data_IF_428184776831
#
_entry.id   IF_428184776831
#
_cell.length_a   1.000
_cell.length_b   1.000
_cell.length_c   1.000
_cell.angle_alpha   90.00
_cell.angle_beta   90.00
_cell.angle_gamma   90.00
#
_symmetry.space_group_name_H-M   'P 1'
#
loop_
_entity.id
_entity.type
_entity.pdbx_description
1 polymer ?
#
# COMPACT_ATOMS: atom_id res chain seq x y z
N UNK A 1 31.17 -4.83 -14.07
CA UNK A 1 32.45 -4.46 -12.73
C UNK A 1 31.33 -4.85 -11.53
N UNK A 2 31.79 -5.53 -10.64
CA UNK A 2 30.89 -5.66 -9.21
C UNK A 2 30.93 -4.33 -8.50
N UNK A 3 30.14 -3.90 -7.57
CA UNK A 3 29.84 -2.57 -6.79
C UNK A 3 29.76 -3.13 -5.29
N UNK A 4 30.38 -2.81 -4.42
CA UNK A 4 29.95 -2.88 -3.40
C UNK A 4 28.95 -1.52 -2.78
N UNK A 5 28.28 -1.67 -1.75
CA UNK A 5 27.57 -0.61 -1.55
C UNK A 5 27.10 -0.68 -0.20
N UNK A 6 27.50 0.78 0.47
CA UNK A 6 27.36 0.76 2.33
C UNK A 6 26.20 1.68 2.10
N UNK A 7 24.95 1.41 2.63
CA UNK A 7 24.39 2.46 3.54
C UNK A 7 24.17 2.68 5.12
N UNK A 8 24.33 4.13 4.82
CA UNK A 8 23.88 4.64 6.08
C UNK A 8 22.41 5.19 6.32
N UNK A 9 22.16 4.85 7.85
CA UNK A 9 20.58 5.73 7.88
C UNK A 9 20.59 5.79 9.31
N UNK A 10 19.81 7.13 9.01
CA UNK A 10 19.84 7.82 10.79
C UNK A 10 18.26 8.55 10.77
N UNK A 11 17.28 8.18 11.78
CA UNK A 11 15.60 8.45 11.59
C UNK A 11 15.62 8.95 13.24
N UNK A 12 14.85 10.14 13.41
CA UNK A 12 14.63 10.42 14.71
C UNK A 12 13.17 10.83 14.64
N UNK A 13 12.47 10.09 15.44
CA UNK A 13 10.72 10.42 15.30
C UNK A 13 10.59 11.20 16.99
N UNK A 14 9.77 12.24 16.92
CA UNK A 14 9.31 12.60 18.36
C UNK A 14 7.77 12.64 17.96
N UNK A 15 6.95 12.38 18.61
CA UNK A 15 5.05 11.96 18.97
C UNK A 15 5.11 12.63 19.75
N UNK A 16 4.87 13.48 20.47
CA UNK A 16 4.50 14.00 21.97
C UNK A 16 2.90 14.09 21.83
N UNK A 17 2.17 13.35 22.92
CA UNK A 17 0.67 13.83 22.76
C UNK A 17 0.21 14.09 23.91
N UNK A 18 -0.43 15.61 23.85
CA UNK A 18 -1.07 15.74 25.64
C UNK A 18 -2.08 15.96 25.26
N UNK A 19 -3.02 15.31 26.47
CA UNK A 19 -4.43 15.22 26.29
C UNK A 19 -4.93 16.11 27.76
N UNK A 20 -5.71 16.98 27.78
CA UNK A 20 -6.39 17.39 28.54
C UNK A 20 -8.23 17.34 28.64
N UNK A 21 -8.62 16.30 29.84
CA UNK A 21 -10.12 16.67 29.95
C UNK A 21 -10.27 17.19 30.91
N UNK A 22 -11.18 18.35 30.94
CA UNK A 22 -11.56 19.22 32.19
C UNK A 22 -12.67 18.36 32.50
N UNK A 23 -13.82 17.86 31.96
CA UNK A 23 -14.47 17.02 32.66
C UNK A 23 -16.05 15.77 31.72
N UNK A 24 -16.11 15.23 32.30
CA UNK A 24 -16.47 13.89 31.50
C UNK A 24 -17.24 14.04 29.91
N UNK A 25 -17.36 15.00 29.57
CA UNK A 25 -17.93 15.16 27.96
C UNK A 25 -17.14 16.07 27.59
N UNK A 26 -15.42 16.34 27.77
CA UNK A 26 -14.49 17.15 26.94
C UNK A 26 -13.37 16.54 27.17
N UNK A 27 -12.73 16.32 25.98
CA UNK A 27 -11.10 15.43 25.48
C UNK A 27 -10.94 16.35 24.51
N UNK A 28 -9.75 16.98 25.08
CA UNK A 28 -8.54 17.79 24.18
C UNK A 28 -7.30 16.79 23.75
N UNK A 29 -6.94 17.03 22.99
CA UNK A 29 -5.99 15.61 22.48
C UNK A 29 -5.19 16.87 21.14
N UNK A 30 -3.90 17.23 22.20
CA UNK A 30 -2.62 17.88 20.77
C UNK A 30 -2.22 16.65 20.89
N UNK A 31 -1.85 16.38 19.56
CA UNK A 31 -0.51 15.29 18.92
C UNK A 31 0.36 16.15 18.10
N UNK A 32 1.55 15.79 18.08
CA UNK A 32 2.57 16.39 17.06
C UNK A 32 3.27 15.01 16.67
N UNK A 33 3.45 14.94 15.30
CA UNK A 33 4.65 13.87 14.78
C UNK A 33 5.67 14.66 13.97
N UNK A 34 6.87 14.63 14.51
CA UNK A 34 8.00 15.57 13.92
C UNK A 34 9.20 14.01 13.08
N UNK A 35 9.41 13.73 11.91
CA UNK A 35 10.50 12.64 11.72
C UNK A 35 11.32 13.54 11.19
N UNK A 36 12.83 13.47 11.20
CA UNK A 36 13.74 13.50 10.43
C UNK A 36 14.28 12.16 10.17
N UNK A 37 14.16 12.04 8.55
CA UNK A 37 14.72 10.85 8.02
C UNK A 37 15.81 11.15 7.39
N UNK A 38 17.11 10.17 7.10
CA UNK A 38 18.20 10.34 6.42
C UNK A 38 19.11 9.29 5.92
N UNK A 39 19.24 9.02 4.58
CA UNK A 39 20.07 7.54 4.28
C UNK A 39 21.52 8.47 3.28
N UNK A 40 21.99 8.27 3.03
CA UNK A 40 23.61 7.93 2.20
C UNK A 40 24.23 6.52 1.87
N UNK A 41 23.87 6.73 0.53
CA UNK A 41 24.60 5.20 -0.07
C UNK A 41 25.18 5.87 -0.64
N UNK A 42 26.97 4.79 -0.90
CA UNK A 42 27.93 5.12 -1.11
C UNK A 42 28.19 3.04 -1.83
N UNK A 43 28.45 3.99 -3.57
CA UNK A 43 28.55 2.33 -4.20
C UNK A 43 30.45 2.94 -4.81
N UNK A 44 30.70 1.53 -4.81
CA UNK A 44 32.54 2.05 -4.98
C UNK A 44 32.32 0.48 -5.97
N UNK A 45 33.58 0.66 -7.13
CA UNK A 45 33.70 -0.46 -7.70
C UNK A 45 35.08 -1.48 -6.77
N UNK A 46 34.42 -2.75 -6.57
CA UNK A 46 34.79 -4.23 -5.97
C UNK A 46 36.32 -3.85 -6.17
N UNK A 47 36.87 -3.84 -7.63
CA UNK A 47 38.16 -4.46 -7.93
C UNK A 47 38.88 -2.84 -7.78
N UNK A 48 38.72 -1.91 -7.50
CA UNK A 48 39.37 -0.33 -7.65
C UNK A 48 39.26 0.73 -6.34
N UNK A 49 38.17 0.22 -5.82
CA UNK A 49 37.68 1.02 -4.65
C UNK A 49 37.56 2.32 -4.56
N UNK A 50 37.52 2.66 -6.09
CA UNK A 50 37.16 3.85 -6.44
C UNK A 50 35.32 4.27 -6.56
N UNK A 51 34.77 5.36 -6.09
CA UNK A 51 33.39 5.95 -5.84
C UNK A 51 32.61 5.77 -7.23
N UNK A 52 31.91 4.86 -7.09
CA UNK A 52 30.90 5.04 -8.55
C UNK A 52 29.83 6.22 -8.51
N UNK A 53 29.14 5.92 -7.26
CA UNK A 53 28.13 6.92 -7.09
C UNK A 53 28.01 7.47 -5.22
N UNK A 54 27.32 8.34 -5.35
CA UNK A 54 26.72 8.39 -3.79
C UNK A 54 25.53 9.42 -4.09
N UNK A 55 24.76 8.82 -3.44
CA UNK A 55 22.92 9.35 -3.41
C UNK A 55 22.72 9.55 -1.59
N UNK A 56 22.57 10.78 -1.52
CA UNK A 56 22.08 10.87 -0.35
C UNK A 56 20.29 11.31 -0.46
N UNK A 57 19.65 11.16 0.84
CA UNK A 57 18.19 11.62 0.35
C UNK A 57 17.97 12.23 1.85
N UNK A 58 17.22 13.27 2.10
CA UNK A 58 17.01 13.82 3.52
C UNK A 58 15.52 14.32 3.79
N UNK A 59 14.50 13.65 4.50
CA UNK A 59 13.28 13.89 4.73
C UNK A 59 13.11 14.59 5.84
N UNK A 60 12.29 15.40 5.88
CA UNK A 60 11.68 16.31 6.91
C UNK A 60 10.09 16.30 7.00
N UNK A 61 9.50 15.49 7.79
CA UNK A 61 7.78 15.35 8.28
C UNK A 61 7.68 16.18 8.86
N UNK A 62 6.45 17.06 9.42
CA UNK A 62 5.85 17.65 10.68
C UNK A 62 4.38 17.20 10.51
N UNK A 63 3.88 16.80 11.30
CA UNK A 63 2.27 17.01 11.54
C UNK A 63 1.48 17.36 12.89
N UNK A 64 0.90 18.68 13.19
CA UNK A 64 0.43 18.83 14.34
C UNK A 64 -1.23 18.64 14.23
N UNK A 65 -1.67 18.09 15.04
CA UNK A 65 -3.43 18.16 15.40
C UNK A 65 -3.97 18.56 16.47
N UNK A 66 -4.89 18.82 16.62
CA UNK A 66 -6.06 19.57 17.80
C UNK A 66 -6.92 18.86 17.58
N UNK A 67 -7.31 17.50 18.41
CA UNK A 67 -8.99 16.74 18.24
C UNK A 67 -8.98 17.25 19.75
N UNK A 68 -11.05 17.89 19.24
CA UNK A 68 -11.64 17.72 20.34
C UNK A 68 -12.75 16.94 20.25
N UNK A 69 -12.69 16.38 21.32
CA UNK A 69 -13.82 14.91 21.26
C UNK A 69 -14.83 15.86 22.24
N UNK A 70 -16.39 15.69 22.13
CA UNK A 70 -17.57 15.93 23.15
C UNK A 70 -18.18 15.02 22.69
N UNK A 71 -18.65 14.54 24.39
CA UNK A 71 -19.53 13.66 24.43
C UNK A 71 -20.58 14.08 25.38
N UNK A 72 -21.99 14.65 24.64
CA UNK A 72 -22.97 15.40 25.62
C UNK A 72 -23.41 13.97 26.48
N UNK A 73 -23.73 12.98 25.88
CA UNK A 73 -24.22 12.13 26.32
C UNK A 73 -23.44 10.42 25.97
N UNK A 74 -24.53 9.36 26.37
CA UNK A 74 -23.35 8.23 26.44
C UNK A 74 -23.62 7.52 25.07
N UNK A 75 -24.64 8.01 24.00
CA UNK A 75 -24.95 7.68 22.61
C UNK A 75 -25.06 8.42 21.63
N UNK A 76 -23.81 9.59 21.77
CA UNK A 76 -22.98 10.93 21.03
C UNK A 76 -21.77 10.61 20.94
N UNK A 77 -21.32 10.71 20.36
CA UNK A 77 -19.52 11.64 20.47
C UNK A 77 -19.48 12.53 19.09
N UNK A 78 -19.43 13.28 19.26
CA UNK A 78 -18.80 14.60 18.18
C UNK A 78 -17.26 14.79 18.59
N UNK A 79 -16.52 14.85 17.25
CA UNK A 79 -15.06 14.76 17.21
C UNK A 79 -14.84 15.96 16.33
N UNK A 80 -14.21 16.95 16.29
CA UNK A 80 -13.42 18.22 15.60
C UNK A 80 -12.21 18.04 15.66
N UNK A 81 -11.71 18.21 14.35
CA UNK A 81 -10.18 18.50 14.23
C UNK A 81 -9.59 19.34 13.40
N UNK A 82 -8.66 20.15 14.10
CA UNK A 82 -7.68 21.15 12.89
C UNK A 82 -6.17 20.39 13.04
N UNK A 83 -5.78 20.22 11.60
CA UNK A 83 -4.20 20.08 11.77
C UNK A 83 -3.42 20.50 10.60
N UNK A 84 -2.38 20.64 10.62
CA UNK A 84 -1.29 20.93 9.56
C UNK A 84 -0.06 19.89 9.70
N UNK A 85 0.16 20.00 8.34
CA UNK A 85 1.13 18.97 7.86
C UNK A 85 2.08 20.07 6.55
N UNK A 86 3.46 19.55 6.95
CA UNK A 86 4.38 19.98 6.08
C UNK A 86 5.44 18.66 6.00
N UNK A 87 6.00 18.81 5.16
CA UNK A 87 6.52 17.52 3.91
C UNK A 87 7.80 18.63 3.40
N UNK A 88 9.05 18.04 3.54
CA UNK A 88 10.25 18.87 2.80
C UNK A 88 11.43 17.51 2.38
N UNK A 89 12.07 17.41 1.14
CA UNK A 89 12.55 16.54 0.80
C UNK A 89 13.76 17.33 0.28
N UNK A 90 15.35 17.02 -0.08
CA UNK A 90 16.17 16.85 -0.44
C UNK A 90 16.70 15.41 -0.57
N UNK A 91 17.21 15.80 -2.05
CA UNK A 91 18.22 14.18 -2.23
C UNK A 91 19.12 14.38 -3.80
N UNK A 92 19.62 13.52 -3.60
CA UNK A 92 20.76 14.11 -4.82
C UNK A 92 20.18 13.70 -6.33
N UNK A 93 18.54 13.39 -6.24
CA UNK A 93 18.53 12.72 -7.40
C UNK A 93 17.11 13.48 -7.63
N UNK A 94 16.96 14.86 -6.92
CA UNK A 94 16.31 16.12 -6.98
C UNK A 94 17.48 17.44 -7.29
N UNK A 95 16.48 18.41 -8.02
CA UNK A 95 17.74 19.32 -8.28
C UNK A 95 17.59 20.36 -7.41
N UNK A 96 16.40 20.71 -6.58
CA UNK A 96 16.22 21.93 -5.44
C UNK A 96 15.28 20.88 -4.34
N UNK A 97 15.59 21.28 -3.06
CA UNK A 97 15.11 21.01 -1.94
C UNK A 97 13.35 21.53 -2.14
N UNK A 98 12.44 20.11 -1.90
CA UNK A 98 11.26 20.26 -2.43
C UNK A 98 10.47 20.35 -1.06
N UNK A 99 9.08 21.20 -1.38
CA UNK A 99 8.48 21.28 0.08
C UNK A 99 6.97 21.18 0.23
N UNK A 100 6.09 20.64 0.64
CA UNK A 100 4.36 20.47 0.15
C UNK A 100 4.17 20.68 2.20
N UNK A 101 3.11 21.96 2.05
CA UNK A 101 2.16 22.07 2.96
C UNK A 101 0.41 21.60 2.99
N UNK A 102 0.28 20.93 4.16
CA UNK A 102 -1.26 20.74 4.04
C UNK A 102 -1.97 21.55 5.00
N UNK A 103 -3.07 21.95 5.38
CA UNK A 103 -3.84 22.46 6.42
C UNK A 103 -5.46 21.57 6.14
N UNK A 104 -5.46 20.65 7.12
CA UNK A 104 -7.06 20.22 7.14
C UNK A 104 -7.98 20.48 8.53
N UNK A 105 -9.24 20.39 8.25
CA UNK A 105 -10.29 20.25 9.37
C UNK A 105 -11.18 19.06 9.76
N UNK A 106 -11.52 18.36 10.26
CA UNK A 106 -12.59 17.28 9.79
C UNK A 106 -14.07 17.74 11.35
N UNK A 107 -14.48 17.02 10.79
CA UNK A 107 -15.56 17.07 12.05
C UNK A 107 -16.56 15.35 11.49
N UNK A 108 -16.54 15.01 12.56
CA UNK A 108 -17.37 13.52 12.91
C UNK A 108 -18.47 13.34 13.84
N UNK A 109 -19.51 12.78 13.68
CA UNK A 109 -20.53 12.42 14.49
C UNK A 109 -20.61 11.26 14.65
N UNK A 110 -20.50 10.66 15.96
CA UNK A 110 -21.33 8.86 15.99
C UNK A 110 -22.40 9.49 16.56
N UNK A 111 -23.41 8.54 16.44
CA UNK A 111 -24.60 8.44 17.09
C UNK A 111 -25.46 6.38 17.15
N UNK A 112 -25.35 6.53 18.53
CA UNK A 112 -25.79 5.18 18.72
C UNK A 112 -27.06 5.47 19.51
N UNK A 113 -28.51 5.79 18.56
CA UNK A 113 -29.60 5.84 18.92
C UNK A 113 -30.29 4.93 19.60
N UNK A 114 -29.83 3.88 19.45
CA UNK A 114 -30.88 2.23 20.01
C UNK A 114 -29.00 1.40 20.08
N UNK A 115 -28.80 0.66 21.38
CA UNK A 115 -28.14 -0.73 21.24
C UNK A 115 -28.04 -1.51 19.83
N UNK A 116 -28.91 -1.23 18.92
CA UNK A 116 -27.76 -2.23 17.67
C UNK A 116 -27.88 -1.51 16.71
N UNK A 117 -28.14 -0.16 16.87
CA UNK A 117 -27.42 1.13 15.67
C UNK A 117 -26.71 1.50 16.34
N UNK A 118 -25.51 1.62 15.16
CA UNK A 118 -24.50 2.92 15.20
C UNK A 118 -24.28 3.32 14.01
N UNK A 119 -24.14 4.90 13.49
CA UNK A 119 -24.08 5.40 12.53
C UNK A 119 -22.77 6.19 12.90
N UNK A 120 -22.29 6.58 11.85
CA UNK A 120 -21.24 7.57 12.00
C UNK A 120 -20.71 8.29 10.78
N UNK A 121 -21.01 9.45 10.58
CA UNK A 121 -21.00 10.37 9.66
C UNK A 121 -19.76 11.34 9.70
N UNK A 122 -19.32 11.88 8.66
CA UNK A 122 -18.27 12.68 9.14
C UNK A 122 -18.37 13.48 7.50
N UNK A 123 -17.21 14.57 7.63
CA UNK A 123 -16.52 15.06 6.65
C UNK A 123 -15.02 15.99 6.50
N UNK A 124 -14.28 15.75 5.92
CA UNK A 124 -12.96 16.14 6.18
C UNK A 124 -12.25 17.07 4.98
N UNK A 125 -12.06 18.05 5.41
CA UNK A 125 -12.13 19.31 3.95
C UNK A 125 -10.13 19.40 4.33
N UNK A 126 -9.52 19.28 3.50
CA UNK A 126 -7.71 18.96 3.35
C UNK A 126 -7.77 20.52 2.32
N UNK A 127 -6.69 20.92 2.93
CA UNK A 127 -6.30 22.49 1.52
C UNK A 127 -4.56 22.43 1.74
N UNK A 128 -4.31 21.76 0.11
CA UNK A 128 -2.98 21.35 -0.08
C UNK A 128 -2.34 22.40 -1.03
N UNK A 129 -0.90 22.86 -0.70
CA UNK A 129 -0.23 23.90 -1.57
C UNK A 129 -0.11 23.83 -2.62
N UNK A 130 -0.22 22.24 -3.38
CA UNK A 130 0.06 22.49 -4.94
C UNK A 130 -1.62 21.88 -5.53
N UNK A 131 -2.00 21.20 -4.72
CA UNK A 131 -3.15 19.81 -5.43
C UNK A 131 -4.68 20.38 -5.20
N UNK A 132 -4.24 21.70 -4.46
CA UNK A 132 -6.02 22.50 -4.06
C UNK A 132 -6.49 22.05 -2.88
N UNK A 133 -7.96 22.59 -2.97
CA UNK A 133 -8.62 22.08 -1.68
C UNK A 133 -9.45 20.97 -2.02
N UNK A 134 -10.19 20.19 -1.14
CA UNK A 134 -10.48 18.70 -1.29
C UNK A 134 -11.63 18.53 -0.08
N UNK A 135 -13.05 18.24 -0.31
CA UNK A 135 -13.72 17.31 0.33
C UNK A 135 -14.15 16.13 0.81
N UNK A 136 -13.93 15.37 1.67
CA UNK A 136 -13.48 14.03 1.80
C UNK A 136 -15.10 13.52 2.59
N UNK A 137 -16.30 13.51 2.62
CA UNK A 137 -17.03 12.89 3.42
C UNK A 137 -17.49 11.44 3.42
N UNK A 138 -17.74 11.08 4.60
CA UNK A 138 -18.04 9.86 4.64
C UNK A 138 -19.19 9.51 5.73
N UNK A 139 -19.59 8.45 5.63
CA UNK A 139 -21.18 7.72 6.16
C UNK A 139 -20.81 6.11 6.36
N UNK A 140 -21.13 5.68 7.23
CA UNK A 140 -21.04 4.50 7.98
C UNK A 140 -21.99 4.53 9.12
N UNK A 141 -23.19 2.82 9.10
CA UNK A 141 -23.62 2.33 9.59
C UNK A 141 -24.12 1.12 9.93
N UNK A 142 -23.67 0.58 10.85
CA UNK A 142 -24.07 -0.77 11.75
C UNK A 142 -25.70 -0.81 12.02
N UNK A 143 -25.78 -2.44 11.39
CA UNK A 143 -26.91 -2.90 12.21
C UNK A 143 -26.57 -4.46 13.59
N UNK A 144 -26.94 -4.11 14.35
CA UNK A 144 -26.56 -5.42 15.46
C UNK A 144 -28.29 -6.50 15.59
N UNK A 145 -28.43 -6.89 14.55
CA UNK A 145 -29.59 -8.26 14.79
C UNK A 145 -29.46 -8.87 16.08
N UNK A 146 -28.16 -9.56 16.10
CA UNK A 146 -28.14 -10.24 17.34
C UNK A 146 -26.53 -9.69 18.37
N UNK A 147 -26.28 -10.57 19.57
CA UNK A 147 -24.94 -10.66 19.75
C UNK A 147 -24.08 -11.45 18.79
N UNK A 148 -24.60 -12.41 17.75
CA UNK A 148 -24.44 -13.28 16.80
C UNK A 148 -23.61 -12.80 15.38
N UNK A 149 -24.82 -12.10 15.02
CA UNK A 149 -24.80 -11.63 14.06
C UNK A 149 -25.35 -9.55 13.88
N UNK A 150 -24.33 -9.20 13.14
CA UNK A 150 -24.23 -8.22 12.69
C UNK A 150 -24.03 -7.07 10.90
N UNK A 151 -24.63 -6.49 10.81
CA UNK A 151 -24.20 -6.03 9.17
C UNK A 151 -23.97 -4.87 9.22
N UNK A 152 -23.01 -4.26 8.54
CA UNK A 152 -22.66 -2.73 8.21
C UNK A 152 -22.35 -2.63 6.82
N UNK A 153 -22.50 -0.99 6.36
CA UNK A 153 -22.10 -0.70 5.67
C UNK A 153 -21.71 0.90 5.28
N UNK A 154 -20.77 1.01 4.51
CA UNK A 154 -19.25 2.47 4.16
C UNK A 154 -19.71 2.86 2.85
N UNK A 155 -20.38 4.41 3.08
CA UNK A 155 -19.82 4.89 1.81
C UNK A 155 -18.45 6.32 2.30
N UNK A 156 -17.99 6.37 1.53
CA UNK A 156 -16.94 7.36 1.99
C UNK A 156 -16.30 7.88 0.37
N UNK A 157 -15.39 9.07 0.80
CA UNK A 157 -14.75 9.91 -0.87
C UNK A 157 -13.01 9.70 0.19
N UNK A 158 -12.07 9.35 -0.95
CA UNK A 158 -10.77 9.83 -0.25
C UNK A 158 -9.90 10.44 -1.61
N UNK A 159 -8.98 11.16 -1.42
CA UNK A 159 -7.82 11.92 -1.76
C UNK A 159 -6.47 11.42 -1.59
N UNK A 160 -5.42 11.52 -2.27
CA UNK A 160 -4.20 11.20 -1.96
C UNK A 160 -3.29 12.36 -3.51
N UNK A 161 -2.76 13.04 -2.86
CA UNK A 161 -1.57 14.06 -3.10
C UNK A 161 -0.61 13.16 -4.21
N UNK A 162 0.07 13.22 -5.06
CA UNK A 162 1.27 13.09 -5.67
C UNK A 162 2.08 12.87 -4.86
N UNK A 163 3.19 12.03 -4.21
CA UNK A 163 4.37 11.86 -3.73
C UNK A 163 5.77 12.74 -4.08
N UNK A 164 6.54 13.07 -3.60
CA UNK A 164 8.15 13.71 -4.49
C UNK A 164 8.35 12.97 -5.04
N UNK A 165 8.50 11.38 -4.64
CA UNK A 165 9.33 10.31 -5.86
C UNK A 165 8.18 10.51 -7.39
N UNK A 166 7.10 10.26 -7.17
CA UNK A 166 6.62 10.34 -8.33
C UNK A 166 6.18 11.65 -9.33
N UNK A 167 6.96 12.86 -8.51
CA UNK A 167 7.16 14.04 -9.54
C UNK A 167 8.51 14.72 -10.01
N UNK A 168 9.17 14.04 -8.81
CA UNK A 168 10.81 14.30 -9.11
C UNK A 168 11.78 13.19 -9.00
N UNK A 169 10.97 11.97 -9.03
CA UNK A 169 12.61 11.26 -8.68
C UNK A 169 13.27 11.32 -10.10
N UNK A 170 14.64 11.34 -10.42
CA UNK A 170 15.52 10.61 -11.70
C UNK A 170 16.35 9.90 -10.67
N UNK A 171 16.28 8.27 -11.45
CA UNK A 171 17.00 7.20 -10.97
C UNK A 171 17.38 6.76 -12.11
N UNK A 172 18.87 6.37 -12.04
CA UNK A 172 19.17 5.10 -12.73
C UNK A 172 19.23 3.81 -12.00
N UNK A 173 19.21 2.83 -12.12
CA UNK A 173 19.33 1.60 -12.19
C UNK A 173 20.62 0.88 -13.05
N UNK A 174 21.91 1.42 -12.45
CA UNK A 174 23.14 0.90 -12.93
C UNK A 174 23.32 -0.93 -13.00
N UNK A 175 22.76 -1.06 -12.13
CA UNK A 175 23.19 -2.64 -11.86
C UNK A 175 22.04 -3.32 -12.85
N UNK A 176 21.07 -3.23 -13.21
CA UNK A 176 20.03 -3.46 -13.58
C UNK A 176 19.32 -2.79 -15.03
N UNK A 177 19.76 -1.77 -15.33
CA UNK A 177 20.44 -0.89 -16.61
C UNK A 177 18.93 -0.20 -16.94
N UNK A 178 18.01 -0.13 -15.75
CA UNK A 178 16.65 0.88 -16.26
C UNK A 178 16.68 2.09 -15.89
N UNK A 179 15.69 2.68 -16.09
CA UNK A 179 15.86 4.03 -15.49
C UNK A 179 14.26 4.37 -15.07
N UNK A 180 14.13 5.29 -13.70
CA UNK A 180 12.61 5.57 -13.40
C UNK A 180 12.71 7.57 -13.17
N UNK A 181 12.21 8.09 -14.01
CA UNK A 181 11.63 8.99 -14.00
C UNK A 181 10.55 9.88 -13.25
N UNK A 182 10.37 10.99 -12.57
CA UNK A 182 9.14 11.24 -11.80
C UNK A 182 8.92 12.19 -13.07
N UNK A 183 7.44 12.02 -12.92
CA UNK A 183 6.45 13.23 -14.24
C UNK A 183 6.74 14.07 -14.29
N UNK A 184 7.42 15.35 -13.84
CA UNK A 184 8.13 16.49 -14.05
C UNK A 184 9.18 16.70 -14.98
N UNK A 185 10.03 15.11 -14.59
CA UNK A 185 11.54 15.08 -15.13
C UNK A 185 11.36 13.77 -16.29
N UNK A 186 10.47 13.69 -16.48
CA UNK A 186 10.25 12.60 -17.35
C UNK A 186 10.62 12.81 -18.81
N UNK A 187 10.25 14.02 -19.25
CA UNK A 187 10.89 14.64 -20.65
C UNK A 187 12.29 15.11 -20.65
N UNK A 188 12.50 15.60 -20.26
CA UNK A 188 13.94 16.09 -19.78
C UNK A 188 15.13 14.90 -19.41
N UNK A 189 14.77 13.97 -18.57
CA UNK A 189 15.69 12.42 -18.68
C UNK A 189 15.36 11.80 -19.84
N UNK A 190 14.20 11.92 -20.38
CA UNK A 190 14.26 11.17 -22.08
C UNK A 190 14.95 11.46 -22.94
N UNK A 191 15.11 13.06 -22.93
CA UNK A 191 15.84 13.51 -24.17
C UNK A 191 17.46 13.73 -23.99
N UNK A 192 17.81 13.79 -22.76
CA UNK A 192 18.95 13.44 -21.61
C UNK A 192 19.38 11.88 -22.30
N UNK A 193 18.85 10.48 -22.52
CA UNK A 193 18.82 9.80 -22.87
C UNK A 193 19.13 9.74 -24.41
N UNK A 194 18.03 9.88 -25.05
CA UNK A 194 18.03 10.11 -26.83
C UNK A 194 19.47 10.88 -27.02
N UNK A 195 20.11 11.95 -26.15
CA UNK A 195 20.87 12.74 -26.57
C UNK A 195 22.49 12.19 -26.96
N UNK A 196 22.28 10.70 -25.38
CA UNK A 196 23.49 9.94 -25.29
C UNK A 196 23.18 8.66 -26.36
N UNK A 197 22.46 8.50 -26.99
CA UNK A 197 21.92 7.50 -27.94
C UNK A 197 21.09 6.17 -27.27
N UNK A 198 20.72 6.10 -25.78
CA UNK A 198 20.58 5.17 -25.58
C UNK A 198 19.31 4.64 -25.49
N UNK A 199 18.13 5.54 -26.18
CA UNK A 199 17.27 5.21 -26.43
C UNK A 199 16.55 4.20 -28.04
N UNK A 200 16.48 2.99 -27.92
CA UNK A 200 15.74 2.92 -29.42
C UNK A 200 14.45 3.03 -29.61
N UNK A 201 13.57 3.01 -29.09
CA UNK A 201 11.85 3.23 -29.30
C UNK A 201 10.78 4.30 -28.20
N UNK A 202 10.59 5.33 -28.65
CA UNK A 202 9.60 6.26 -27.44
C UNK A 202 8.31 5.36 -27.62
N UNK A 203 8.10 4.83 -26.71
CA UNK A 203 6.89 4.01 -26.01
C UNK A 203 5.45 5.20 -25.80
N UNK A 204 5.75 6.20 -25.51
CA UNK A 204 4.63 7.53 -25.20
C UNK A 204 4.65 8.68 -25.61
N UNK A 205 4.04 9.32 -26.42
CA UNK A 205 4.71 10.92 -26.74
C UNK A 205 4.77 11.62 -25.73
N UNK A 206 5.57 12.72 -25.99
CA UNK A 206 5.65 13.64 -24.64
C UNK A 206 4.54 14.23 -24.30
N UNK A 207 3.43 14.77 -25.24
CA UNK A 207 2.01 15.36 -25.04
C UNK A 207 1.01 14.47 -23.46
N UNK A 208 1.65 13.15 -23.58
CA UNK A 208 0.88 11.94 -22.70
C UNK A 208 1.51 12.58 -21.13
N UNK A 209 2.97 12.77 -21.48
CA UNK A 209 3.68 13.13 -20.25
C UNK A 209 3.37 13.91 -19.52
N UNK A 210 1.88 14.49 -19.03
CA UNK A 210 1.78 15.79 -18.15
C UNK A 210 2.12 15.65 -16.74
N UNK A 211 1.80 16.95 -16.11
CA UNK A 211 1.58 16.77 -14.97
C UNK A 211 0.39 15.57 -14.02
N UNK A 212 0.94 15.02 -13.06
CA UNK A 212 0.25 14.43 -12.39
C UNK A 212 -0.91 15.19 -11.55
N UNK A 213 -2.20 14.76 -11.84
CA UNK A 213 -3.34 15.27 -10.94
C UNK A 213 -3.34 13.95 -9.78
N UNK A 214 -4.12 15.01 -8.43
CA UNK A 214 -4.44 14.21 -7.31
C UNK A 214 -5.45 12.83 -7.13
N UNK A 215 -5.08 11.98 -7.26
CA UNK A 215 -6.01 10.75 -6.92
C UNK A 215 -7.74 10.84 -6.30
N UNK A 216 -8.11 10.20 -6.86
CA UNK A 216 -9.76 10.40 -5.95
C UNK A 216 -10.56 9.16 -6.14
N UNK A 217 -11.12 9.25 -4.82
CA UNK A 217 -12.22 7.54 -4.91
C UNK A 217 -13.24 7.69 -3.90
N UNK A 218 -14.09 7.22 -4.76
CA UNK A 218 -15.18 6.59 -3.97
C UNK A 218 -14.88 5.04 -3.58
N UNK A 219 -15.66 4.83 -2.43
CA UNK A 219 -15.39 3.78 -1.39
C UNK A 219 -16.87 3.19 -0.83
N UNK A 220 -17.76 2.28 -1.66
CA UNK A 220 -18.39 1.34 -0.81
C UNK A 220 -17.93 -0.05 -0.85
N UNK A 221 -18.07 -0.39 0.75
CA UNK A 221 -17.92 -1.41 1.70
C UNK A 221 -19.33 -1.88 2.03
N UNK A 222 -19.96 -2.93 1.85
CA UNK A 222 -21.06 -3.62 2.70
C UNK A 222 -19.83 -5.22 3.80
N UNK A 223 -20.43 -5.56 4.96
CA UNK A 223 -20.25 -6.39 5.61
C UNK A 223 -20.79 -6.88 6.39
N UNK A 224 -20.89 -8.34 6.97
CA UNK A 224 -21.37 -9.37 7.83
C UNK A 224 -20.09 -9.45 8.71
N UNK A 225 -20.41 -9.72 9.74
CA UNK A 225 -20.20 -10.20 11.04
C UNK A 225 -21.10 -11.33 11.86
N UNK A 226 -20.47 -12.61 11.88
CA UNK A 226 -21.31 -14.13 12.31
C UNK A 226 -20.43 -14.67 13.23
N UNK A 227 -21.17 -15.04 14.24
CA UNK A 227 -20.37 -15.42 15.42
C UNK A 227 -21.43 -16.63 16.24
N UNK A 228 -21.82 -17.95 14.88
CA UNK A 228 -22.35 -18.51 15.24
C UNK A 228 -22.40 -19.73 16.84
N UNK A 229 -21.58 -19.86 17.07
CA UNK A 229 -20.76 -20.48 18.25
C UNK A 229 -19.87 -19.66 18.83
N UNK A 230 -19.67 -19.63 20.10
CA UNK A 230 -18.57 -18.69 21.00
C UNK A 230 -17.38 -18.83 20.47
N UNK A 231 -17.02 -20.29 19.89
CA UNK A 231 -15.78 -20.58 19.60
C UNK A 231 -15.01 -19.91 17.34
N UNK A 232 -16.81 -19.82 17.02
CA UNK A 232 -16.58 -19.14 15.67
C UNK A 232 -16.60 -18.02 15.28
N UNK A 233 -16.16 -17.33 14.74
CA UNK A 233 -16.30 -15.74 13.88
C UNK A 233 -16.11 -15.85 12.49
N UNK A 234 -16.87 -15.72 11.92
CA UNK A 234 -16.90 -15.50 10.18
C UNK A 234 -16.88 -13.84 10.15
N UNK A 235 -16.61 -13.38 9.33
CA UNK A 235 -16.82 -11.92 8.62
C UNK A 235 -16.74 -12.07 7.29
N UNK A 236 -17.78 -11.10 6.37
CA UNK A 236 -17.16 -10.95 4.92
C UNK A 236 -17.38 -9.88 4.64
N UNK A 237 -16.91 -9.22 3.40
CA UNK A 237 -16.94 -8.08 3.35
C UNK A 237 -17.16 -7.80 1.65
N UNK A 238 -18.23 -6.78 1.29
CA UNK A 238 -18.07 -7.12 -0.68
C UNK A 238 -17.55 -4.98 -0.49
N UNK A 239 -16.52 -4.98 -1.21
CA UNK A 239 -16.07 -4.16 -1.42
C UNK A 239 -15.96 -3.83 -2.78
N UNK A 240 -16.10 -1.89 -3.66
CA UNK A 240 -15.93 -1.56 -4.50
C UNK A 240 -15.63 0.12 -4.38
N UNK A 241 -14.44 0.32 -5.37
CA UNK A 241 -13.54 1.85 -4.77
C UNK A 241 -13.72 2.37 -6.72
N UNK A 242 -14.30 3.02 -6.81
CA UNK A 242 -14.40 3.79 -8.43
C UNK A 242 -13.16 5.02 -7.92
N UNK A 243 -12.13 4.76 -8.20
CA UNK A 243 -10.64 6.11 -8.91
C UNK A 243 -11.13 6.42 -9.61
N UNK A 244 -10.54 7.63 -10.20
CA UNK A 244 -9.98 8.85 -10.47
C UNK A 244 -8.83 8.98 -10.52
N UNK A 245 -7.85 9.42 -11.41
CA UNK A 245 -6.23 9.80 -11.94
C UNK A 245 -5.44 8.82 -10.50
N UNK A 246 -5.98 7.74 -10.69
CA UNK A 246 -4.90 6.80 -10.18
C UNK A 246 -3.62 6.33 -10.62
N UNK A 247 -2.33 6.97 -9.82
CA UNK A 247 -1.21 7.30 -10.44
C UNK A 247 -0.64 6.08 -10.11
N UNK A 248 0.25 5.04 -11.48
CA UNK A 248 0.30 3.94 -11.69
C UNK A 248 1.76 4.33 -12.33
N UNK A 249 2.58 3.67 -13.07
CA UNK A 249 4.28 3.57 -13.49
C UNK A 249 4.10 3.11 -14.68
N UNK A 250 4.38 3.28 -15.79
CA UNK A 250 4.46 2.50 -17.25
C UNK A 250 5.98 2.78 -17.83
N UNK A 251 6.26 2.21 -18.89
CA UNK A 251 7.00 2.07 -19.54
C UNK A 251 7.27 3.72 -20.66
N UNK A 252 8.27 4.23 -20.54
CA UNK A 252 7.74 5.87 -21.19
C UNK A 252 8.72 5.44 -22.91
N UNK A 253 9.60 4.69 -22.76
CA UNK A 253 10.78 3.95 -23.69
C UNK A 253 11.33 2.68 -23.75
N UNK A 254 11.80 2.34 -24.57
CA UNK A 254 12.48 1.14 -24.80
C UNK A 254 14.22 1.64 -24.82
N UNK A 255 14.68 0.82 -24.24
CA UNK A 255 16.23 1.32 -24.45
C UNK A 255 17.23 0.30 -25.38
N UNK A 256 18.35 0.74 -25.79
CA UNK A 256 18.88 -0.02 -26.77
C UNK A 256 19.71 -1.10 -25.78
N UNK A 257 19.46 -1.09 -24.93
CA UNK A 257 20.14 -2.32 -24.01
C UNK A 257 18.98 -3.41 -23.95
N UNK A 258 17.51 -3.07 -24.50
CA UNK A 258 16.54 -4.26 -23.88
C UNK A 258 15.85 -3.88 -22.84
N UNK A 259 16.08 -3.13 -21.80
CA UNK A 259 15.50 -2.36 -20.72
C UNK A 259 15.17 -1.11 -20.96
N UNK A 260 13.95 -0.86 -20.23
CA UNK A 260 13.01 0.52 -20.19
C UNK A 260 13.54 1.56 -19.23
N UNK A 261 12.94 2.77 -20.13
CA UNK A 261 12.63 3.84 -19.06
C UNK A 261 11.50 4.10 -18.76
N UNK A 262 11.26 4.44 -17.12
CA UNK A 262 9.99 4.09 -16.81
C UNK A 262 9.20 5.83 -16.35
N UNK A 263 8.33 6.29 -15.86
CA UNK A 263 7.93 7.30 -15.64
C UNK A 263 6.27 7.08 -15.07
N UNK A 264 5.83 8.00 -14.04
CA UNK A 264 4.63 7.74 -13.53
C UNK A 264 3.44 9.06 -14.47
N UNK A 265 2.44 8.35 -14.35
CA UNK A 265 1.06 8.70 -14.90
C UNK A 265 -0.23 8.54 -14.92
N UNK A 266 -1.49 9.38 -15.21
CA UNK A 266 -2.72 8.81 -14.50
C UNK A 266 -3.36 8.29 -15.11
N UNK A 267 -4.32 7.14 -14.48
CA UNK A 267 -5.23 6.03 -15.14
C UNK A 267 -6.72 6.59 -14.62
N UNK A 268 -7.15 7.41 -16.01
CA UNK A 268 -8.07 8.56 -15.49
C UNK A 268 -9.22 7.50 -14.53
N UNK A 269 -9.92 6.61 -15.15
CA UNK A 269 -10.65 5.73 -14.54
C UNK A 269 -10.82 4.43 -14.15
N UNK A 270 -10.41 4.04 -12.93
CA UNK A 270 -10.54 2.58 -12.05
C UNK A 270 -11.30 2.25 -11.37
N UNK A 271 -11.59 1.00 -11.33
CA UNK A 271 -12.28 0.66 -10.90
C UNK A 271 -12.01 -0.85 -9.75
N UNK A 272 -11.73 -1.31 -8.58
CA UNK A 272 -11.22 -1.93 -7.85
C UNK A 272 -12.48 -2.68 -7.17
N UNK A 273 -12.96 -3.85 -7.38
CA UNK A 273 -14.32 -4.27 -6.75
C UNK A 273 -13.77 -6.01 -6.26
N UNK A 274 -14.15 -6.46 -5.01
CA UNK A 274 -13.81 -7.65 -4.75
C UNK A 274 -14.91 -8.06 -3.01
N UNK A 275 -13.94 -9.42 -2.70
CA UNK A 275 -14.58 -9.81 -1.24
C UNK A 275 -13.68 -10.16 -0.50
N UNK A 276 -13.94 -9.74 0.48
CA UNK A 276 -12.90 -10.79 1.71
C UNK A 276 -13.43 -11.05 2.43
N UNK A 277 -13.27 -12.76 3.15
CA UNK A 277 -13.46 -13.61 3.68
C UNK A 277 -12.55 -13.81 5.03
N UNK A 278 -12.88 -13.60 6.30
CA UNK A 278 -12.13 -13.92 7.50
C UNK A 278 -12.89 -15.31 8.05
N UNK A 279 -12.25 -16.03 8.81
CA UNK A 279 -13.07 -17.10 9.34
C UNK A 279 -12.12 -17.49 10.49
N UNK A 280 -12.53 -17.00 11.87
CA UNK A 280 -11.50 -17.87 13.24
C UNK A 280 -12.06 -18.28 13.87
N UNK A 281 -11.44 -19.56 13.99
CA UNK A 281 -12.00 -20.87 15.24
C UNK A 281 -11.16 -21.18 16.61
N UNK A 282 -11.68 -20.79 17.38
CA UNK A 282 -11.00 -21.47 18.45
C UNK A 282 -11.51 -22.46 18.67
N UNK A 283 -10.47 -23.96 18.62
CA UNK A 283 -11.26 -24.96 18.29
C UNK A 283 -11.45 -25.16 20.01
N UNK A 284 -10.07 -25.28 20.96
CA UNK A 284 -10.07 -25.41 22.47
C UNK A 284 -8.97 -24.18 23.45
N UNK A 285 -8.86 -24.31 24.15
CA UNK A 285 -7.53 -23.17 25.04
C UNK A 285 -6.56 -23.23 24.15
N UNK A 286 -5.80 -24.25 23.76
CA UNK A 286 -4.95 -24.52 23.11
C UNK A 286 -4.44 -24.16 21.83
N UNK A 287 -5.26 -24.14 21.16
CA UNK A 287 -5.57 -24.55 19.55
C UNK A 287 -6.48 -23.42 19.09
N UNK A 288 -5.75 -23.09 18.21
CA UNK A 288 -7.07 -21.73 17.27
C UNK A 288 -6.21 -21.42 15.56
N UNK A 289 -7.50 -21.22 14.88
CA UNK A 289 -6.94 -21.30 13.16
C UNK A 289 -7.56 -20.11 12.77
N UNK A 290 -7.06 -19.82 11.89
CA UNK A 290 -7.55 -18.31 11.34
C UNK A 290 -7.24 -18.56 9.95
N UNK A 291 -8.33 -18.47 8.83
CA UNK A 291 -8.16 -18.07 7.66
C UNK A 291 -8.48 -16.99 6.98
N UNK A 292 -7.87 -16.39 6.34
CA UNK A 292 -8.06 -15.06 4.98
C UNK A 292 -8.45 -15.63 3.77
N UNK A 293 -9.30 -15.10 2.96
CA UNK A 293 -9.24 -15.05 1.33
C UNK A 293 -9.92 -14.10 1.20
N UNK A 294 -9.37 -13.59 0.21
CA UNK A 294 -9.00 -11.99 -0.69
C UNK A 294 -9.43 -12.76 -2.61
N UNK A 295 -10.75 -11.97 -2.87
CA UNK A 295 -10.77 -11.57 -4.49
C UNK A 295 -10.45 -9.89 -4.86
N UNK A 296 -10.31 -9.58 -5.94
CA UNK A 296 -10.30 -8.37 -6.11
C UNK A 296 -9.96 -8.74 -7.76
N UNK A 297 -10.65 -7.90 -8.36
CA UNK A 297 -11.20 -7.38 -10.07
C UNK A 297 -10.85 -6.17 -9.60
N UNK A 298 -9.88 -6.13 -10.72
CA UNK A 298 -9.29 -4.22 -11.14
C UNK A 298 -9.39 -4.25 -12.50
N UNK A 299 -10.25 -3.11 -12.96
CA UNK A 299 -10.75 -2.56 -14.53
C UNK A 299 -10.07 -1.02 -14.38
N UNK A 300 -9.76 -0.74 -15.37
CA UNK A 300 -9.41 0.52 -15.90
C UNK A 300 -10.27 0.39 -17.32
N UNK A 301 -11.30 1.51 -17.03
CA UNK A 301 -12.62 1.81 -17.55
C UNK A 301 -12.45 2.30 -19.03
N UNK A 302 -11.45 2.98 -19.30
CA UNK A 302 -11.20 3.99 -20.68
C UNK A 302 -10.74 2.41 -21.86
N UNK A 303 -9.70 1.75 -20.98
CA UNK A 303 -9.66 0.42 -22.08
C UNK A 303 -10.70 -0.94 -22.03
N UNK A 304 -11.57 -0.35 -21.57
CA UNK A 304 -12.83 -1.58 -20.90
C UNK A 304 -13.70 -1.03 -22.54
N UNK A 305 -13.91 0.77 -22.27
CA UNK A 305 -15.08 1.00 -23.19
C UNK A 305 -13.65 0.84 -24.84
N UNK A 306 -12.63 1.08 -24.68
CA UNK A 306 -11.73 0.83 -26.31
C UNK A 306 -12.39 0.00 -26.72
N UNK A 307 -12.12 -1.48 -26.01
CA UNK A 307 -12.30 -3.23 -25.52
C UNK A 307 -13.56 -3.01 -26.77
N UNK A 308 -14.64 -2.22 -25.85
CA UNK A 308 -15.71 -2.45 -26.41
C UNK A 308 -16.48 -2.04 -27.83
N UNK A 309 -15.59 -0.70 -27.98
CA UNK A 309 -15.63 -0.14 -29.27
C UNK A 309 -15.05 -1.12 -30.62
N UNK A 310 -14.24 -2.08 -29.82
CA UNK A 310 -13.50 -2.95 -30.90
C UNK A 310 -12.23 -1.95 -30.89
N UNK A 311 -11.49 -1.47 -30.81
CA UNK A 311 -10.10 -0.43 -31.10
C UNK A 311 -8.79 -1.31 -30.26
N UNK A 312 -9.36 -2.36 -29.58
CA UNK A 312 -7.93 -3.06 -28.97
C UNK A 312 -7.86 -4.23 -29.67
N UNK A 313 -6.78 -4.57 -30.32
CA UNK A 313 -6.61 -5.79 -30.79
C UNK A 313 -4.96 -6.64 -29.72
N UNK A 314 -4.95 -7.73 -30.22
CA UNK A 314 -4.22 -8.46 -29.68
C UNK A 314 -3.87 -9.43 -30.98
N UNK A 315 -2.59 -10.20 -30.89
CA UNK A 315 -2.25 -11.16 -31.61
C UNK A 315 -2.61 -12.54 -31.07
N UNK A 316 -2.94 -13.60 -32.04
CA UNK A 316 -3.66 -14.52 -31.62
C UNK A 316 -2.19 -15.89 -31.67
N UNK A 317 -2.56 -17.35 -31.27
CA UNK A 317 -1.05 -18.16 -31.24
C UNK A 317 -1.06 -18.27 -32.72
N UNK A 318 -1.36 -17.97 -33.61
CA UNK A 318 -1.01 -18.09 -35.27
C UNK A 318 -0.51 -16.91 -35.50
N UNK A 319 0.09 -15.85 -34.47
CA UNK A 319 0.69 -14.29 -34.59
C UNK A 319 -0.56 -13.53 -36.16
N UNK A 320 -2.20 -14.19 -35.94
CA UNK A 320 -2.95 -13.81 -36.19
C UNK A 320 -3.74 -12.05 -35.59
N UNK A 321 -3.40 -10.88 -35.99
CA UNK A 321 -4.53 -9.79 -35.55
C UNK A 321 -5.47 -9.87 -35.54
N UNK A 322 -6.07 -9.91 -33.68
CA UNK A 322 -7.13 -9.94 -33.72
C UNK A 322 -7.87 -9.35 -32.73
N UNK A 323 -9.49 -8.83 -32.34
CA UNK A 323 -9.71 -8.29 -31.25
C UNK A 323 -10.06 -8.59 -30.01
N UNK A 324 -9.71 -7.70 -29.51
CA UNK A 324 -9.55 -8.22 -27.85
C UNK A 324 -11.16 -7.98 -27.43
N UNK A 325 -11.39 -9.54 -26.67
CA UNK A 325 -12.86 -8.81 -26.05
C UNK A 325 -12.69 -8.67 -24.80
N UNK A 326 -13.93 -8.48 -23.94
CA UNK A 326 -13.70 -7.86 -22.47
C UNK A 326 -13.17 -9.07 -21.54
N UNK A 327 -13.30 -10.52 -22.30
CA UNK A 327 -13.04 -11.71 -20.91
C UNK A 327 -11.33 -12.04 -21.55
N UNK A 328 -10.63 -10.95 -22.41
CA UNK A 328 -9.16 -11.03 -22.64
C UNK A 328 -8.70 -10.24 -21.47
N UNK A 329 -9.44 -9.40 -20.86
CA UNK A 329 -8.47 -8.08 -20.15
C UNK A 329 -8.26 -8.83 -18.80
N UNK A 330 -7.04 -8.84 -18.36
CA UNK A 330 -6.36 -9.51 -17.69
C UNK A 330 -6.83 -8.47 -16.11
N UNK A 331 -6.75 -7.33 -16.23
CA UNK A 331 -6.53 -6.33 -14.83
C UNK A 331 -5.56 -5.36 -14.88
N UNK A 332 -5.88 -4.97 -13.82
CA UNK A 332 -4.20 -3.97 -14.08
C UNK A 332 -2.47 -4.81 -13.14
N UNK A 333 -1.94 -4.64 -13.68
CA UNK A 333 -0.64 -4.86 -13.61
C UNK A 333 -0.20 -5.12 -11.39
N UNK A 334 0.51 -6.01 -11.47
CA UNK A 334 0.72 -6.25 -10.30
C UNK A 334 -0.43 -6.44 -9.21
N UNK A 335 -1.33 -6.76 -9.38
CA UNK A 335 -2.88 -7.32 -8.66
C UNK A 335 -3.05 -8.30 -9.00
N UNK A 336 -2.70 -9.80 -8.02
CA UNK A 336 -3.19 -10.75 -7.79
C UNK A 336 -4.99 -11.12 -7.48
N UNK A 337 -5.53 -11.84 -8.26
CA UNK A 337 -6.89 -11.95 -8.05
C UNK A 337 -7.46 -12.81 -6.91
N UNK A 338 -6.60 -13.46 -6.93
CA UNK A 338 -6.78 -14.50 -5.51
C UNK A 338 -5.59 -14.26 -4.25
N UNK A 339 -6.00 -13.96 -3.05
CA UNK A 339 -4.72 -13.91 -2.42
C UNK A 339 -5.63 -14.81 -1.65
N UNK A 340 -4.58 -15.35 -0.11
CA UNK A 340 -5.49 -15.93 0.81
C UNK A 340 -4.00 -16.36 1.91
N UNK A 341 -4.54 -16.72 3.21
CA UNK A 341 -3.67 -17.04 4.39
C UNK A 341 -4.55 -18.06 5.38
N UNK A 342 -3.56 -18.93 5.74
CA UNK A 342 -3.97 -19.57 6.95
C UNK A 342 -3.29 -19.37 8.04
N UNK A 343 -3.63 -19.81 9.41
CA UNK A 343 -2.70 -19.27 10.12
C UNK A 343 -3.26 -20.34 11.43
N UNK A 344 -2.03 -21.32 12.28
CA UNK A 344 -2.17 -21.83 12.78
C UNK A 344 -1.67 -21.42 14.12
N UNK A 345 -2.13 -21.54 15.86
CA UNK A 345 -1.71 -21.37 16.53
C UNK A 345 -2.19 -22.50 17.72
N UNK A 346 -0.62 -23.12 18.10
CA UNK A 346 -1.17 -24.25 19.38
C UNK A 346 0.26 -23.89 20.32
N UNK A 347 -0.77 -24.00 21.69
CA UNK A 347 -0.40 -24.17 22.83
C UNK A 347 0.16 -24.85 22.93
N UNK A 348 1.75 -24.82 23.84
CA UNK A 348 1.62 -26.88 24.32
C UNK A 348 1.87 -26.43 25.91
N UNK A 349 1.43 -27.30 26.78
CA UNK A 349 0.86 -26.62 27.98
C UNK A 349 2.56 -26.99 28.79
N UNK A 350 3.05 -28.25 28.70
CA UNK A 350 3.69 -28.72 29.11
C UNK A 350 5.38 -27.44 28.92
N UNK A 351 5.30 -27.15 28.51
CA UNK A 351 6.62 -26.23 27.97
C UNK A 351 5.82 -24.40 28.06
N UNK A 352 4.82 -24.42 27.77
CA UNK A 352 4.48 -23.38 27.69
C UNK A 352 4.99 -22.34 26.53
N UNK A 353 5.25 -23.22 25.29
CA UNK A 353 5.28 -22.63 24.27
C UNK A 353 4.28 -22.85 23.23
N UNK A 354 4.19 -21.76 22.76
CA UNK A 354 3.22 -20.98 21.91
C UNK A 354 3.83 -21.24 19.94
N UNK A 355 3.13 -22.22 19.26
CA UNK A 355 3.72 -22.38 18.02
C UNK A 355 2.71 -21.70 16.87
N UNK A 356 3.29 -21.54 16.34
CA UNK A 356 2.32 -20.67 15.28
C UNK A 356 2.77 -20.96 13.75
N UNK A 357 1.94 -21.88 13.15
CA UNK A 357 2.20 -21.86 11.65
C UNK A 357 1.46 -20.98 10.55
N UNK A 358 1.79 -20.39 9.62
CA UNK A 358 1.39 -19.64 8.95
C UNK A 358 1.84 -19.78 7.36
N UNK A 359 0.80 -20.36 6.54
CA UNK A 359 0.98 -20.06 5.44
C UNK A 359 0.10 -18.85 4.46
N UNK A 360 1.03 -18.46 3.58
CA UNK A 360 0.63 -16.97 2.77
C UNK A 360 0.60 -17.60 1.61
N UNK A 361 -0.46 -17.51 0.37
CA UNK A 361 -0.74 -17.78 -0.97
C UNK A 361 -0.80 -16.24 -1.44
N UNK A 362 -0.35 -15.83 -2.82
CA UNK A 362 -0.72 -15.12 -3.27
C UNK A 362 -0.78 -15.74 -5.07
N UNK A 363 -2.11 -15.20 -5.68
CA UNK A 363 -2.28 -15.63 -7.40
C UNK A 363 -1.13 -15.11 -8.24
N UNK A 364 -1.42 -15.98 -9.50
CA UNK A 364 -0.75 -15.29 -10.17
C UNK A 364 -1.02 -13.91 -11.13
N UNK A 365 -0.36 -12.80 -10.54
CA UNK A 365 -0.60 -11.48 -11.22
C UNK A 365 0.36 -10.79 -12.51
N UNK A 366 -0.02 -10.10 -13.44
CA UNK A 366 0.35 -9.65 -14.40
C UNK A 366 1.52 -8.35 -14.21
N UNK A 367 2.69 -8.77 -14.33
CA UNK A 367 4.08 -8.11 -14.12
C UNK A 367 4.80 -7.33 -14.83
N UNK A 368 3.99 -7.83 -16.44
CA UNK A 368 5.46 -7.37 -17.43
C UNK A 368 4.25 -7.40 -18.72
N UNK A 369 4.21 -6.02 -19.59
CA UNK A 369 3.74 -5.75 -21.05
C UNK A 369 4.58 -6.28 -21.90
N UNK A 370 4.44 -7.55 -22.30
CA UNK A 370 5.25 -8.13 -23.50
C UNK A 370 5.17 -7.66 -24.87
N UNK A 371 3.53 -7.12 -25.01
CA UNK A 371 3.42 -6.76 -26.39
C UNK A 371 3.29 -5.24 -26.66
N UNK A 372 3.54 -4.31 -25.88
CA UNK A 372 3.58 -3.03 -25.52
C UNK A 372 2.49 -2.45 -25.95
N UNK A 373 1.07 -3.18 -25.72
CA UNK A 373 -0.29 -2.57 -25.88
C UNK A 373 -0.79 -2.04 -24.57
N UNK A 374 -0.51 -2.07 -23.36
CA UNK A 374 -0.54 -1.73 -21.94
C UNK A 374 -1.51 -2.30 -21.68
N UNK A 375 -1.76 -3.62 -21.80
CA UNK A 375 -3.23 -4.36 -21.52
C UNK A 375 -2.09 -5.89 -20.92
N UNK A 376 -2.77 -6.44 -19.97
CA UNK A 376 -2.47 -7.86 -19.48
C UNK A 376 -3.63 -8.68 -20.45
N UNK A 377 -2.93 -9.22 -21.44
CA UNK A 377 -3.79 -10.11 -22.45
C UNK A 377 -3.03 -10.87 -22.70
N UNK A 378 -2.08 -11.75 -22.65
CA UNK A 378 -1.10 -12.77 -22.89
C UNK A 378 -0.82 -13.50 -21.63
N UNK A 379 -0.70 -14.77 -21.87
CA UNK A 379 -0.28 -15.63 -20.31
C UNK A 379 1.31 -15.55 -20.27
N UNK A 380 2.00 -15.10 -20.93
CA UNK A 380 3.44 -14.70 -20.55
C UNK A 380 3.55 -13.64 -20.16
N UNK A 381 2.17 -12.70 -19.77
CA UNK A 381 2.93 -11.28 -19.19
C UNK A 381 2.17 -11.40 -17.33
N UNK A 382 2.16 -12.95 -17.27
CA UNK A 382 1.75 -12.99 -15.87
C UNK A 382 3.09 -13.87 -15.21
N UNK A 383 3.26 -13.56 -13.74
CA UNK A 383 4.34 -14.17 -13.04
C UNK A 383 3.21 -15.33 -12.08
N UNK A 384 3.85 -16.51 -12.44
CA UNK A 384 2.83 -17.14 -11.70
C UNK A 384 2.84 -17.33 -10.21
N UNK A 385 1.99 -17.90 -10.05
CA UNK A 385 1.39 -17.79 -7.78
C UNK A 385 2.19 -18.43 -7.38
N UNK A 386 2.57 -17.52 -6.26
CA UNK A 386 3.28 -18.57 -4.90
C UNK A 386 2.53 -18.60 -3.75
N UNK A 387 3.53 -19.40 -3.01
CA UNK A 387 3.06 -19.43 -1.65
C UNK A 387 4.42 -19.75 -0.44
N UNK A 388 4.03 -19.22 1.07
CA UNK A 388 5.43 -19.21 1.81
C UNK A 388 4.87 -19.94 3.32
N UNK A 389 5.56 -20.58 3.70
CA UNK A 389 5.01 -20.89 4.93
C UNK A 389 6.01 -20.36 6.13
N UNK A 390 5.68 -20.22 7.37
CA UNK A 390 6.37 -19.15 8.28
C UNK A 390 6.13 -20.46 9.48
N UNK A 391 7.16 -20.28 10.18
CA UNK A 391 6.91 -21.03 11.44
C UNK A 391 7.81 -19.76 12.68
N UNK A 392 6.67 -19.89 13.65
CA UNK A 392 7.41 -18.86 14.56
C UNK A 392 7.13 -19.67 16.03
N UNK A 393 7.86 -19.92 16.86
CA UNK A 393 7.79 -20.21 18.42
C UNK A 393 7.95 -19.35 19.74
N UNK A 394 7.11 -19.07 20.56
CA UNK A 394 7.17 -18.09 21.46
C UNK A 394 7.04 -18.74 22.99
N UNK A 395 8.05 -17.95 23.77
CA UNK A 395 7.65 -18.55 25.39
C UNK A 395 7.45 -16.97 26.21
N UNK A 396 7.13 -16.90 27.42
CA UNK A 396 6.46 -15.73 27.96
C UNK A 396 7.17 -16.74 29.25
N UNK A 397 7.97 -16.05 30.33
CA UNK A 397 8.59 -16.29 31.19
C UNK A 397 7.56 -15.81 32.20
N UNK A 398 7.69 -16.54 33.87
CA UNK A 398 6.45 -15.50 35.13
C UNK A 398 7.55 -14.51 35.27
N UNK A 399 8.44 -13.94 35.00
CA UNK A 399 9.70 -13.16 35.19
C UNK A 399 9.49 -12.10 34.10
N UNK A 400 8.23 -11.45 33.06
CA UNK A 400 7.90 -11.01 31.97
C UNK A 400 8.58 -11.28 31.04
N UNK A 401 9.82 -11.91 30.88
CA UNK A 401 10.64 -12.10 29.86
C UNK A 401 10.25 -12.88 28.70
N UNK A 402 10.26 -12.55 27.70
CA UNK A 402 9.39 -13.20 26.36
C UNK A 402 10.54 -13.32 25.33
N UNK A 403 10.79 -14.90 24.96
CA UNK A 403 11.14 -15.47 23.99
C UNK A 403 10.53 -15.19 22.34
N UNK A 404 10.82 -15.15 21.41
CA UNK A 404 11.01 -15.40 20.21
C UNK A 404 11.70 -16.26 19.18
N UNK A 405 11.36 -17.30 18.27
CA UNK A 405 12.06 -17.71 17.32
C UNK A 405 11.03 -17.63 16.33
N UNK A 406 12.08 -17.90 14.88
CA UNK A 406 11.27 -18.53 14.32
C UNK A 406 12.02 -18.66 12.71
N UNK A 407 11.30 -18.79 11.65
CA UNK A 407 12.07 -18.72 10.37
C UNK A 407 10.69 -18.43 9.21
N UNK A 408 11.06 -17.29 8.61
CA UNK A 408 10.52 -17.04 7.50
C UNK A 408 10.70 -17.69 6.43
N UNK A 409 9.81 -17.88 5.31
CA UNK A 409 9.82 -18.42 3.85
C UNK A 409 10.55 -19.97 4.58
N UNK A 410 9.80 -21.08 5.10
CA UNK A 410 10.62 -22.19 5.49
C UNK A 410 10.82 -23.11 4.23
N UNK A 411 10.25 -22.96 3.08
CA UNK A 411 10.59 -23.76 1.97
C UNK A 411 11.67 -23.12 1.19
N UNK A 412 11.89 -22.00 1.72
CA UNK A 412 13.34 -21.45 1.10
C UNK A 412 12.87 -20.95 -0.77
N UNK A 413 11.56 -20.69 -0.62
CA UNK A 413 11.50 -20.23 -1.99
C UNK A 413 12.16 -18.48 -2.30
N UNK A 414 12.28 -18.59 -3.64
CA UNK A 414 12.75 -17.55 -4.32
C UNK A 414 11.94 -17.01 -5.92
N UNK A 415 11.72 -16.37 -6.59
CA UNK A 415 11.28 -16.32 -7.60
C UNK A 415 12.19 -14.81 -8.49
N UNK A 416 12.09 -14.84 -9.78
CA UNK A 416 13.18 -13.98 -10.45
C UNK A 416 11.46 -13.05 -10.67
N UNK A 417 11.02 -13.29 -10.70
CA UNK A 417 9.58 -12.59 -11.02
C UNK A 417 9.70 -11.68 -9.68
N UNK A 418 9.84 -11.89 -8.86
CA UNK A 418 9.94 -11.07 -7.09
C UNK A 418 11.17 -11.05 -6.47
N UNK A 419 12.11 -10.45 -7.27
CA UNK A 419 13.25 -10.26 -6.64
C UNK A 419 13.42 -9.40 -4.98
N UNK A 420 12.36 -9.25 -4.53
CA UNK A 420 12.21 -8.68 -3.00
C UNK A 420 11.72 -9.91 -2.20
N UNK A 421 11.81 -10.63 -2.63
CA UNK A 421 11.18 -12.26 -2.15
C UNK A 421 12.68 -13.00 -1.38
N UNK A 422 12.95 -12.77 -0.04
CA UNK A 422 13.90 -13.12 0.50
C UNK A 422 13.89 -14.66 0.49
N UNK A 423 14.90 -15.67 0.86
CA UNK A 423 15.22 -16.89 0.98
C UNK A 423 14.44 -17.31 2.65
N UNK A 424 14.89 -18.14 2.92
CA UNK A 424 14.71 -18.42 3.89
C UNK A 424 15.13 -17.84 5.32
N UNK A 425 14.67 -16.89 5.88
CA UNK A 425 15.17 -16.01 7.20
C UNK A 425 14.81 -16.71 8.17
N UNK A 426 16.26 -17.22 9.39
CA UNK A 426 16.04 -16.73 10.14
C UNK A 426 16.06 -15.59 11.43
N UNK A 427 15.07 -16.10 12.40
CA UNK A 427 15.54 -14.74 13.48
C UNK A 427 14.94 -14.86 15.03
N UNK A 428 15.72 -14.95 15.88
CA UNK A 428 15.73 -15.00 17.10
C UNK A 428 15.31 -13.13 17.90
N UNK A 429 14.10 -13.71 18.74
CA UNK A 429 13.92 -12.30 19.98
C UNK A 429 14.19 -12.06 20.91
N UNK A 430 14.20 -11.40 21.91
CA UNK A 430 13.63 -11.16 23.21
C UNK A 430 13.65 -9.78 23.51
N UNK A 431 12.35 -10.02 24.61
CA UNK A 431 11.64 -8.89 25.21
C UNK A 431 11.82 -9.08 27.05
N UNK A 432 12.49 -7.88 26.79
CA UNK A 432 13.09 -8.19 28.60
C UNK A 432 11.42 -7.01 29.51
N UNK A 433 11.14 -6.79 30.24
CA UNK A 433 10.23 -6.16 30.94
C UNK A 433 11.58 -4.98 31.47
N UNK A 434 11.62 -3.67 31.09
CA UNK A 434 12.60 -2.41 32.16
C UNK A 434 11.16 -2.46 33.07
N UNK A 435 11.97 -3.06 34.48
CA UNK A 435 12.00 -2.84 36.12
C UNK A 435 10.70 -1.02 36.03
N UNK A 436 9.84 -1.67 36.27
CA UNK A 436 8.94 0.11 36.51
C UNK A 436 9.67 0.45 37.82
N UNK A 437 10.20 1.65 37.41
CA UNK A 437 11.02 2.64 38.12
C UNK A 437 10.00 3.66 39.03
#
# INVERSE_FOLDING_TARGET
ELLDITDQRDEININPTLRYKPNNAWLFTLRNMSSLFSTRSVSKYQEKGTVFDIQDFRQFYQRTELQTDFQPDKKQLISLGLGFSGESVEATRYDDKNHFDATYFYLQHQWDPTNKVNIVTGARGDFHSVYGNRLSPKLSGQYRFSDKFSWQVSIGSGFKAPDFRQLLLNFNNASAGYYVFGAKLAEDGLADLEAKGLVAQRLIQPENLGDLQAEHSWAINTGVRWKPVASLLIKGNLFRNDLQNMIETAPIAQLVSGQNAFSYFNINRVVTQGLDLDVSLKYNDNLSVSAGYAYLDTRDLDVMDQIAQGNMYKKDANNQTIRLSKADYGGLFNRSKHSGNLKVNYLENRTGINWALRLIYRGQFGFSDLNGNLILDDEAEYAPGWYTINLTSTKSFKNGIFLEAGVNNLLDKTSITQPNMPGSLLFVGIKIPLLNL
#
